data_IF_846991766564
#
_entry.id   IF_846991766564
#
_cell.length_a   1.000
_cell.length_b   1.000
_cell.length_c   1.000
_cell.angle_alpha   90.00
_cell.angle_beta   90.00
_cell.angle_gamma   90.00
#
_symmetry.space_group_name_H-M   'P 1'
#
loop_
_entity.id
_entity.type
_entity.pdbx_description
1 polymer ?
#
# COMPACT_ATOMS: atom_id res chain seq x y z
N UNK A 1 30.37 -25.73 2.32
CA UNK A 1 29.68 -25.33 0.93
C UNK A 1 27.77 -24.98 1.46
N UNK A 2 27.56 -24.16 1.35
CA UNK A 2 26.04 -24.14 1.47
C UNK A 2 25.78 -24.28 0.25
N UNK A 3 24.74 -25.69 0.53
CA UNK A 3 23.66 -26.09 -0.10
C UNK A 3 22.87 -25.56 -1.51
N UNK A 4 22.97 -24.76 -2.42
CA UNK A 4 22.09 -24.67 -3.34
C UNK A 4 20.80 -24.40 -3.13
N UNK A 5 19.98 -23.67 -2.16
CA UNK A 5 18.59 -23.89 -2.20
C UNK A 5 17.78 -23.26 -3.88
N UNK A 6 17.43 -24.75 -4.24
CA UNK A 6 16.75 -24.33 -5.42
C UNK A 6 15.49 -23.13 -5.48
N UNK A 7 15.99 -22.43 -5.96
CA UNK A 7 15.14 -20.98 -5.96
C UNK A 7 14.15 -21.49 -7.43
N UNK A 8 13.02 -21.63 -6.52
CA UNK A 8 11.39 -21.78 -7.34
C UNK A 8 11.33 -20.41 -7.94
N UNK A 9 11.22 -20.48 -9.87
CA UNK A 9 10.84 -19.45 -10.49
C UNK A 9 9.65 -18.70 -9.40
N UNK A 10 10.01 -17.18 -9.74
CA UNK A 10 9.08 -16.08 -9.10
C UNK A 10 7.85 -16.23 -9.34
N UNK A 11 6.62 -16.17 -8.45
CA UNK A 11 5.17 -16.25 -8.60
C UNK A 11 4.73 -15.07 -9.70
N UNK A 12 3.98 -14.95 -10.37
CA UNK A 12 4.05 -13.75 -11.82
C UNK A 12 2.13 -13.59 -11.35
N UNK A 13 2.21 -12.11 -11.43
CA UNK A 13 0.68 -11.42 -11.24
C UNK A 13 0.72 -10.16 -12.31
N UNK A 14 0.34 -10.03 -13.70
CA UNK A 14 0.11 -9.42 -14.58
C UNK A 14 -1.09 -8.37 -14.26
N UNK A 15 -1.00 -7.00 -13.80
CA UNK A 15 -1.92 -5.53 -14.03
C UNK A 15 -1.87 -5.91 -15.61
N UNK A 16 -3.11 -5.66 -16.35
CA UNK A 16 -3.91 -5.68 -17.04
C UNK A 16 -4.22 -4.17 -17.66
N UNK A 17 -3.65 -3.77 -18.49
CA UNK A 17 -4.21 -2.10 -18.93
C UNK A 17 -3.58 -1.66 -20.03
N UNK A 18 -3.77 -2.42 -20.66
CA UNK A 18 -3.62 -1.85 -22.22
C UNK A 18 -1.45 -1.85 -22.45
N UNK A 19 -1.21 -1.35 -23.26
CA UNK A 19 -0.39 -0.41 -23.34
C UNK A 19 0.68 -0.15 -22.09
N UNK A 20 -0.22 0.17 -20.70
CA UNK A 20 0.76 0.37 -19.96
C UNK A 20 0.25 -0.88 -18.80
N UNK A 21 -0.04 -1.91 -19.47
CA UNK A 21 0.26 -3.55 -18.45
C UNK A 21 1.79 -3.63 -18.14
N UNK A 22 2.32 -4.12 -16.76
CA UNK A 22 3.32 -5.14 -16.35
C UNK A 22 3.25 -5.87 -15.28
N UNK A 23 4.07 -6.60 -15.08
CA UNK A 23 4.27 -7.89 -14.26
C UNK A 23 4.58 -7.05 -12.88
N UNK A 24 3.77 -8.06 -11.94
CA UNK A 24 4.95 -8.31 -10.41
C UNK A 24 5.50 -9.38 -10.24
N UNK A 25 6.77 -9.34 -9.93
CA UNK A 25 7.56 -10.42 -9.74
C UNK A 25 7.13 -10.71 -8.03
N UNK A 26 7.07 -11.79 -7.90
CA UNK A 26 6.92 -12.29 -6.25
C UNK A 26 7.64 -13.69 -6.07
N UNK A 27 8.43 -13.51 -5.03
CA UNK A 27 9.49 -14.42 -4.41
C UNK A 27 10.48 -13.94 -3.60
N UNK A 28 11.24 -15.07 -3.12
CA UNK A 28 12.82 -14.38 -2.05
C UNK A 28 14.21 -14.74 -3.10
N UNK A 29 15.10 -13.31 -2.28
CA UNK A 29 16.30 -13.01 -3.13
C UNK A 29 15.74 -12.59 -4.16
N UNK A 30 15.07 -11.86 -5.01
CA UNK A 30 14.91 -11.84 -6.51
C UNK A 30 15.96 -10.79 -6.90
N UNK A 31 16.51 -9.68 -5.38
CA UNK A 31 16.87 -8.30 -6.14
C UNK A 31 18.58 -8.55 -6.60
N UNK A 32 19.01 -10.02 -6.14
CA UNK A 32 20.29 -9.87 -6.38
C UNK A 32 20.06 -11.16 -8.48
N UNK A 33 19.27 -10.94 -8.67
CA UNK A 33 18.90 -11.78 -9.97
C UNK A 33 19.06 -10.41 -11.29
N UNK A 34 19.82 -10.10 -12.24
CA UNK A 34 19.38 -9.07 -13.36
C UNK A 34 18.45 -9.63 -14.33
N UNK A 35 17.88 -10.96 -13.86
CA UNK A 35 17.23 -11.81 -15.41
C UNK A 35 15.40 -11.41 -14.77
N UNK A 36 15.47 -10.63 -13.24
CA UNK A 36 14.31 -10.31 -13.23
C UNK A 36 14.40 -8.89 -13.49
N UNK A 37 14.79 -8.28 -13.76
CA UNK A 37 15.01 -6.77 -14.56
C UNK A 37 14.66 -6.92 -16.31
N UNK A 38 14.55 -7.64 -16.98
CA UNK A 38 14.64 -7.96 -18.26
C UNK A 38 13.56 -7.17 -18.96
N UNK A 39 12.53 -7.01 -18.24
CA UNK A 39 10.98 -6.18 -18.92
C UNK A 39 11.33 -4.85 -18.85
N UNK A 40 12.18 -3.96 -18.03
CA UNK A 40 12.87 -2.84 -18.37
C UNK A 40 13.18 -2.45 -19.19
N UNK A 41 13.31 -1.27 -19.57
CA UNK A 41 13.34 -0.35 -20.62
C UNK A 41 15.12 -0.21 -20.48
N UNK A 42 15.24 -0.35 -22.19
CA UNK A 42 17.07 0.38 -21.87
C UNK A 42 16.83 1.43 -21.94
N UNK A 43 17.77 1.68 -21.02
CA UNK A 43 18.91 3.04 -20.90
C UNK A 43 19.98 3.02 -20.34
N UNK A 44 20.87 4.16 -20.55
CA UNK A 44 21.85 4.41 -20.35
C UNK A 44 22.18 4.48 -18.38
N UNK A 45 21.26 5.23 -17.98
CA UNK A 45 21.55 5.75 -16.51
C UNK A 45 20.15 5.58 -15.74
N UNK A 46 19.96 5.29 -14.60
CA UNK A 46 19.25 4.74 -13.21
C UNK A 46 19.67 5.14 -12.49
N UNK A 47 18.74 6.05 -11.69
CA UNK A 47 18.37 6.46 -10.27
C UNK A 47 17.43 5.80 -9.77
N UNK A 48 18.53 5.02 -8.33
CA UNK A 48 17.91 4.35 -7.11
C UNK A 48 17.32 5.05 -6.17
N UNK A 49 15.80 5.42 -5.75
CA UNK A 49 15.74 6.48 -4.62
C UNK A 49 14.75 5.20 -3.77
N UNK A 50 15.74 5.63 -2.36
CA UNK A 50 15.50 5.14 -1.20
C UNK A 50 15.45 5.94 -0.12
N UNK A 51 15.64 5.77 1.12
CA UNK A 51 15.48 6.55 2.09
C UNK A 51 16.51 5.91 2.62
N UNK A 52 16.69 6.55 4.71
CA UNK A 52 18.07 6.46 5.25
C UNK A 52 17.78 5.18 6.31
N UNK A 53 16.67 4.45 6.05
CA UNK A 53 16.52 3.12 7.01
C UNK A 53 16.88 1.97 5.87
N UNK A 54 16.10 1.96 4.69
CA UNK A 54 16.28 0.97 3.52
C UNK A 54 17.67 0.75 3.00
N UNK A 55 18.13 1.88 2.51
CA UNK A 55 19.30 2.45 1.72
C UNK A 55 20.26 1.14 2.18
N UNK A 56 20.71 1.61 3.52
CA UNK A 56 21.89 0.75 3.71
C UNK A 56 21.41 -0.80 3.80
N UNK A 57 20.25 -1.43 3.41
CA UNK A 57 20.25 -2.85 4.48
C UNK A 57 20.47 -3.38 2.21
N UNK A 58 19.75 -2.51 1.42
CA UNK A 58 19.38 -3.15 0.17
C UNK A 58 19.93 -2.48 -1.30
N UNK A 59 20.22 -1.07 -0.95
CA UNK A 59 20.58 -0.42 -1.91
C UNK A 59 22.14 -0.89 -2.78
N UNK A 60 23.08 -1.32 -2.01
CA UNK A 60 24.19 -1.41 -2.55
C UNK A 60 23.85 -3.46 -3.33
N UNK A 61 23.42 -3.90 -3.18
CA UNK A 61 23.02 -5.43 -3.70
C UNK A 61 21.87 -4.86 -4.74
N UNK A 62 20.66 -3.75 -5.21
CA UNK A 62 20.49 -3.46 -5.97
C UNK A 62 21.13 -2.94 -7.07
N UNK A 63 22.31 -1.95 -6.45
CA UNK A 63 22.90 -1.30 -7.59
C UNK A 63 24.01 -1.86 -8.00
N UNK A 64 24.57 -3.36 -7.82
CA UNK A 64 25.54 -4.11 -8.15
C UNK A 64 24.71 -4.77 -9.56
N UNK A 65 23.75 -5.37 -9.04
CA UNK A 65 22.31 -6.36 -9.95
C UNK A 65 22.41 -5.36 -11.03
N UNK A 66 22.39 -3.83 -11.02
CA UNK A 66 21.39 -3.60 -11.94
C UNK A 66 23.10 -2.65 -12.93
N UNK A 67 23.91 -2.88 -12.31
CA UNK A 67 25.17 -2.29 -13.25
C UNK A 67 26.09 -3.01 -14.15
N UNK A 68 25.50 -4.34 -14.92
CA UNK A 68 25.51 -5.17 -15.76
C UNK A 68 24.74 -4.16 -16.95
N UNK A 69 23.44 -3.94 -16.52
CA UNK A 69 22.33 -3.01 -17.75
C UNK A 69 22.05 -1.79 -17.80
N UNK A 70 22.79 -1.38 -16.96
CA UNK A 70 23.17 0.49 -16.71
C UNK A 70 24.40 1.28 -16.83
N UNK A 71 24.93 2.15 -17.61
CA UNK A 71 25.95 2.83 -18.00
C UNK A 71 27.04 3.07 -15.95
N UNK A 72 25.57 3.56 -15.83
CA UNK A 72 25.36 4.44 -14.36
C UNK A 72 24.48 4.19 -13.51
N UNK A 73 24.39 4.08 -12.34
CA UNK A 73 23.49 3.26 -11.53
C UNK A 73 23.66 4.40 -10.28
N UNK A 74 23.34 5.84 -10.02
CA UNK A 74 23.03 6.34 -8.66
C UNK A 74 21.99 5.94 -7.99
N UNK A 75 22.39 6.14 -6.91
CA UNK A 75 21.46 5.65 -5.40
C UNK A 75 21.18 7.52 -4.56
N UNK A 76 19.95 7.76 -4.54
CA UNK A 76 19.41 9.10 -3.31
C UNK A 76 18.75 8.35 -2.07
N UNK A 77 19.00 8.73 -0.85
CA UNK A 77 18.51 8.19 0.27
C UNK A 77 17.92 9.83 0.87
N UNK A 78 16.41 9.45 0.54
CA UNK A 78 15.53 10.51 1.60
C UNK A 78 15.68 10.05 2.36
N UNK A 79 15.21 11.33 3.34
CA UNK A 79 14.49 11.19 5.01
C UNK A 79 13.33 10.04 4.58
N UNK A 80 13.49 9.11 6.16
CA UNK A 80 12.64 8.17 6.66
C UNK A 80 10.93 8.78 6.98
N UNK A 81 9.88 8.60 6.65
CA UNK A 81 8.97 8.39 7.19
C UNK A 81 7.78 9.82 6.56
N UNK A 82 6.59 9.40 6.92
CA UNK A 82 5.24 9.78 6.34
C UNK A 82 5.28 11.13 6.41
N UNK A 83 6.21 12.04 7.49
CA UNK A 83 6.41 13.34 7.40
C UNK A 83 7.19 14.21 6.21
N UNK A 84 7.82 13.45 5.49
CA UNK A 84 8.89 13.88 4.61
C UNK A 84 8.24 13.62 3.18
N UNK A 85 6.83 13.16 3.41
CA UNK A 85 6.08 12.98 1.89
C UNK A 85 5.90 14.24 1.59
N UNK A 86 6.53 14.84 1.28
CA UNK A 86 6.17 16.45 0.47
C UNK A 86 7.03 17.39 -1.01
N UNK A 87 6.81 18.33 -0.83
CA UNK A 87 7.61 19.00 -2.11
C UNK A 87 8.81 19.23 -1.76
N UNK A 88 9.45 19.69 -0.78
CA UNK A 88 10.77 19.76 -0.65
C UNK A 88 11.51 18.47 -0.65
N UNK A 89 10.88 17.13 0.27
CA UNK A 89 11.63 16.21 -0.01
C UNK A 89 11.28 15.27 -1.68
N UNK A 90 10.43 15.56 -2.57
CA UNK A 90 10.10 15.24 -3.78
C UNK A 90 11.40 16.25 -4.61
N UNK A 91 11.44 16.97 -4.21
CA UNK A 91 12.47 18.25 -5.48
C UNK A 91 14.00 17.71 -4.87
N UNK A 92 14.15 17.13 -4.15
CA UNK A 92 15.49 16.76 -3.71
C UNK A 92 15.46 15.54 -4.75
N UNK A 93 14.73 14.26 -5.75
CA UNK A 93 14.79 13.70 -6.79
C UNK A 93 14.85 14.17 -7.90
N UNK A 94 14.56 15.67 -8.13
CA UNK A 94 14.57 16.50 -9.35
C UNK A 94 16.26 17.34 -9.54
N UNK A 95 16.38 17.10 -8.26
CA UNK A 95 17.91 17.79 -7.90
C UNK A 95 19.21 16.85 -8.24
N UNK A 96 18.93 15.57 -8.23
CA UNK A 96 19.53 14.76 -8.41
C UNK A 96 19.45 14.37 -9.56
N UNK A 97 17.75 14.13 -10.10
CA UNK A 97 18.38 13.63 -11.61
C UNK A 97 18.49 14.82 -12.71
N UNK A 98 18.35 15.96 -12.50
CA UNK A 98 19.39 17.01 -12.94
C UNK A 98 20.95 17.13 -13.18
N UNK A 99 21.25 17.10 -11.50
CA UNK A 99 22.89 17.22 -11.06
C UNK A 99 23.31 15.43 -11.69
N UNK A 100 22.74 14.74 -12.27
CA UNK A 100 23.53 13.17 -12.78
C UNK A 100 23.27 13.75 -14.54
N UNK A 101 22.70 14.96 -14.72
CA UNK A 101 22.45 14.67 -16.16
C UNK A 101 21.36 13.89 -17.14
N UNK A 102 20.13 13.62 -15.94
CA UNK A 102 19.11 12.49 -16.66
C UNK A 102 18.27 12.69 -17.69
N UNK A 103 18.26 11.89 -18.84
CA UNK A 103 17.17 11.65 -19.72
C UNK A 103 16.22 11.45 -19.90
N UNK A 104 14.98 11.52 -20.83
CA UNK A 104 13.85 10.78 -21.13
C UNK A 104 13.70 9.38 -20.93
N UNK A 105 15.09 8.78 -21.06
CA UNK A 105 15.03 7.40 -20.91
C UNK A 105 15.84 6.77 -19.57
N UNK A 106 16.11 7.26 -18.44
CA UNK A 106 16.29 7.15 -17.40
C UNK A 106 15.64 6.13 -16.66
N UNK A 107 16.03 5.37 -16.02
CA UNK A 107 14.81 4.75 -15.11
C UNK A 107 14.82 5.32 -14.07
N UNK A 108 13.71 5.03 -12.91
CA UNK A 108 14.11 5.08 -11.80
C UNK A 108 13.73 3.92 -10.81
N UNK A 109 14.12 3.83 -9.59
CA UNK A 109 13.75 2.65 -9.06
C UNK A 109 13.44 3.04 -7.63
N UNK A 110 11.88 2.64 -7.14
CA UNK A 110 11.74 3.48 -5.81
C UNK A 110 11.85 1.79 -5.12
N UNK A 111 12.92 2.14 -4.04
CA UNK A 111 13.18 1.10 -3.36
C UNK A 111 13.08 1.55 -2.16
N UNK A 112 12.08 0.83 -1.58
CA UNK A 112 11.38 1.25 -0.07
C UNK A 112 10.00 0.90 0.19
N UNK A 113 9.08 1.27 1.21
CA UNK A 113 7.92 1.73 1.57
C UNK A 113 7.39 2.47 0.77
N UNK A 114 5.77 2.66 0.88
CA UNK A 114 4.50 3.32 0.11
C UNK A 114 5.28 4.97 -0.21
N UNK A 115 5.85 5.64 1.00
CA UNK A 115 6.34 7.09 0.73
C UNK A 115 7.40 6.92 -0.11
N UNK A 116 8.29 5.81 -0.50
CA UNK A 116 9.42 6.26 -1.45
C UNK A 116 8.68 5.76 -2.41
N UNK A 117 7.83 4.92 -2.58
CA UNK A 117 6.74 4.70 -3.47
C UNK A 117 6.17 5.51 -4.34
N UNK A 118 5.45 6.09 -4.05
CA UNK A 118 4.62 7.47 -4.02
C UNK A 118 5.42 8.63 -4.71
N UNK A 119 6.54 8.82 -3.67
CA UNK A 119 6.98 10.25 -4.30
C UNK A 119 8.02 9.33 -5.67
N UNK A 120 8.25 8.75 -5.68
CA UNK A 120 9.51 7.95 -6.89
C UNK A 120 8.03 8.07 -8.27
N UNK A 121 7.01 7.48 -8.00
CA UNK A 121 6.40 7.36 -8.76
C UNK A 121 5.85 8.98 -9.75
N UNK A 122 5.87 9.96 -8.15
CA UNK A 122 5.09 10.91 -8.80
C UNK A 122 6.66 11.88 -9.19
N UNK A 123 7.82 11.37 -9.12
CA UNK A 123 8.90 12.38 -9.85
C UNK A 123 9.24 11.98 -11.28
N UNK A 124 8.48 10.53 -11.44
CA UNK A 124 8.57 9.86 -13.04
C UNK A 124 7.52 10.34 -13.81
N UNK A 125 6.26 10.47 -13.28
CA UNK A 125 5.76 10.96 -13.69
C UNK A 125 5.56 12.62 -14.02
N UNK A 126 6.21 13.44 -13.60
CA UNK A 126 6.91 14.64 -13.99
C UNK A 126 7.51 14.73 -14.49
N UNK A 127 8.59 14.08 -14.21
CA UNK A 127 9.79 14.54 -14.90
C UNK A 127 9.97 14.63 -16.09
N UNK A 128 10.62 15.40 -17.07
CA UNK A 128 10.63 15.18 -18.64
C UNK A 128 8.84 14.80 -19.03
N UNK A 129 8.14 14.95 -18.37
CA UNK A 129 6.77 14.55 -19.23
C UNK A 129 6.54 13.38 -19.16
N UNK A 130 7.24 12.34 -18.01
CA UNK A 130 6.86 11.00 -17.76
C UNK A 130 8.28 10.63 -18.27
N UNK A 131 8.69 9.55 -17.50
CA UNK A 131 10.22 8.73 -17.37
C UNK A 131 9.75 7.00 -16.77
N UNK A 132 10.26 6.20 -17.56
CA UNK A 132 10.11 4.72 -16.71
C UNK A 132 10.66 4.54 -15.45
N UNK A 133 9.60 3.91 -14.19
CA UNK A 133 9.93 3.75 -13.18
C UNK A 133 9.66 1.64 -12.94
N UNK A 134 10.20 1.54 -11.86
CA UNK A 134 10.15 0.20 -10.75
C UNK A 134 9.69 0.39 -9.83
N UNK A 135 8.55 0.07 -9.69
CA UNK A 135 8.71 -0.75 -7.94
C UNK A 135 9.34 -1.60 -7.55
N UNK A 136 9.99 -1.54 -6.40
CA UNK A 136 11.22 -2.36 -5.42
C UNK A 136 10.45 -2.06 -4.01
N UNK A 137 9.21 -2.49 -3.21
CA UNK A 137 8.92 -2.44 -2.15
C UNK A 137 8.85 -3.58 -1.06
N UNK A 138 9.85 -3.07 0.14
CA UNK A 138 10.39 -3.36 0.92
C UNK A 138 9.20 -3.38 2.54
N UNK A 139 8.11 -2.97 2.57
CA UNK A 139 7.13 -3.35 3.52
C UNK A 139 5.78 -4.35 2.78
N UNK A 140 5.77 -5.09 3.93
CA UNK A 140 4.08 -5.68 3.41
C UNK A 140 3.32 -5.04 2.30
N UNK A 141 3.08 -3.82 3.65
CA UNK A 141 1.50 -2.92 2.76
C UNK A 141 1.69 -2.27 1.54
N UNK A 142 3.28 -1.92 1.20
CA UNK A 142 4.03 -1.96 -0.43
C UNK A 142 3.85 -3.02 -0.99
N UNK A 143 3.64 -4.21 -0.40
CA UNK A 143 3.81 -5.75 -1.49
C UNK A 143 2.35 -5.74 -1.78
N UNK A 144 1.50 -5.76 -1.33
CA UNK A 144 0.09 -5.88 -1.20
C UNK A 144 -0.79 -4.97 -1.76
N UNK A 145 -0.02 -4.03 -1.80
CA UNK A 145 -1.60 -2.65 -1.57
C UNK A 145 -0.46 -1.53 -2.54
N UNK A 146 0.21 -0.82 -1.96
CA UNK A 146 0.52 0.94 -2.48
C UNK A 146 1.12 0.95 -3.81
N UNK A 147 2.24 -0.30 -4.35
CA UNK A 147 2.99 -0.60 -5.27
C UNK A 147 1.95 -0.50 -6.43
N UNK A 148 0.73 -1.27 -6.32
CA UNK A 148 -0.17 -1.86 -7.15
C UNK A 148 -0.98 -0.61 -7.85
N UNK A 149 -1.06 -0.57 -8.99
CA UNK A 149 -2.32 0.34 -9.90
C UNK A 149 -2.15 1.61 -9.83
N UNK A 150 -0.77 2.37 -9.96
CA UNK A 150 -0.30 3.53 -10.37
C UNK A 150 -0.42 4.77 -9.76
N UNK A 151 -1.30 4.65 -7.94
CA UNK A 151 -1.33 5.51 -7.52
C UNK A 151 0.15 6.42 -6.97
N UNK A 152 0.34 7.96 -6.93
CA UNK A 152 1.23 8.16 -6.88
C UNK A 152 1.57 9.38 -5.98
N UNK A 153 1.91 9.78 -5.42
CA UNK A 153 1.36 11.28 -4.76
C UNK A 153 2.24 11.79 -3.46
N UNK A 154 2.01 12.93 -3.12
CA UNK A 154 2.97 13.96 -2.01
C UNK A 154 1.72 14.23 -1.22
N UNK A 155 2.02 14.43 0.10
CA UNK A 155 0.64 15.19 0.70
C UNK A 155 1.12 16.67 0.80
N UNK A 156 -0.07 17.55 1.39
CA UNK A 156 0.30 18.66 1.69
C UNK A 156 -0.69 18.83 2.93
N UNK A 157 0.30 20.36 3.53
CA UNK A 157 -0.25 20.30 5.30
C UNK A 157 -2.12 20.74 5.50
N UNK A 158 -3.09 20.33 3.92
CA UNK A 158 -4.34 20.94 3.57
C UNK A 158 -4.81 19.49 3.46
N UNK A 159 -4.01 18.15 3.30
CA UNK A 159 -4.52 16.57 2.91
C UNK A 159 -3.21 15.94 2.49
N UNK A 160 -3.62 14.92 3.17
CA UNK A 160 -3.23 13.62 2.99
C UNK A 160 -3.27 12.86 1.23
N UNK A 161 -2.00 13.19 0.34
CA UNK A 161 -1.93 12.20 -0.90
C UNK A 161 -2.83 13.55 -2.27
N UNK A 162 -3.29 14.34 -2.00
CA UNK A 162 -3.69 15.59 -2.43
C UNK A 162 -3.44 15.98 -3.91
N UNK A 163 -2.05 15.58 -3.63
CA UNK A 163 -0.95 16.13 -5.13
C UNK A 163 -0.13 15.11 -5.79
N UNK A 164 -0.42 14.28 -6.87
CA UNK A 164 0.07 13.09 -7.46
C UNK A 164 -0.63 13.12 -8.76
N UNK A 165 -0.30 12.09 -9.25
CA UNK A 165 -0.80 11.71 -10.61
C UNK A 165 -0.88 9.65 -10.72
N UNK A 166 -1.84 9.82 -11.58
CA UNK A 166 -2.00 7.69 -11.68
C UNK A 166 -0.79 7.34 -13.08
N UNK A 167 0.37 6.98 -12.52
CA UNK A 167 1.41 6.58 -13.64
C UNK A 167 1.76 5.18 -12.97
N UNK A 168 1.91 3.91 -13.90
CA UNK A 168 2.14 2.55 -13.48
C UNK A 168 3.13 2.29 -13.94
N UNK A 169 4.08 1.34 -13.18
CA UNK A 169 5.27 1.14 -13.40
C UNK A 169 6.03 0.16 -14.46
N UNK A 170 6.71 -0.01 -14.92
CA UNK A 170 7.34 -1.10 -15.83
C UNK A 170 7.03 -2.73 -15.06
N UNK A 171 7.58 -2.22 -13.85
CA UNK A 171 7.52 -3.49 -13.21
C UNK A 171 7.59 -3.44 -11.73
N UNK A 172 7.12 -4.21 -11.05
CA UNK A 172 6.63 -4.59 -9.45
C UNK A 172 7.52 -5.34 -8.87
N UNK A 173 8.40 -5.49 -8.40
CA UNK A 173 9.51 -6.29 -7.80
C UNK A 173 9.73 -6.70 -6.16
N UNK A 174 8.32 -7.74 -5.66
CA UNK A 174 8.16 -7.99 -4.48
C UNK A 174 8.91 -9.40 -3.98
N UNK A 175 10.59 -8.49 -3.35
CA UNK A 175 11.28 -9.17 -3.08
C UNK A 175 10.71 -9.58 -1.47
N UNK A 176 10.69 -10.81 -0.59
CA UNK A 176 10.13 -11.39 0.44
C UNK A 176 10.76 -11.57 0.93
N UNK A 177 12.27 -11.79 0.99
CA UNK A 177 13.29 -11.52 1.92
C UNK A 177 13.68 -10.20 2.46
N UNK A 178 13.11 -9.11 1.73
CA UNK A 178 13.18 -7.77 2.31
C UNK A 178 12.65 -7.67 3.42
N UNK A 179 11.06 -8.44 3.93
CA UNK A 179 10.73 -8.86 4.98
C UNK A 179 10.97 -8.90 6.15
N UNK A 180 12.04 -9.78 6.03
CA UNK A 180 12.86 -10.58 7.43
C UNK A 180 13.23 -9.06 8.06
N UNK A 181 13.72 -8.39 7.58
CA UNK A 181 14.24 -6.51 8.76
C UNK A 181 13.59 -6.04 8.79
N UNK A 182 11.77 -6.20 8.36
CA UNK A 182 10.60 -5.37 8.54
C UNK A 182 10.28 -4.87 10.15
N UNK A 183 10.03 -4.28 10.59
CA UNK A 183 10.16 -4.04 12.15
C UNK A 183 8.34 -5.32 12.49
N UNK A 184 8.21 -5.91 13.33
CA UNK A 184 6.86 -6.42 14.00
C UNK A 184 5.51 -5.84 13.68
N UNK A 185 5.64 -4.15 14.10
CA UNK A 185 4.84 -3.20 14.15
C UNK A 185 4.14 -2.81 12.23
N UNK A 186 5.41 -2.81 12.07
CA UNK A 186 5.08 -2.51 10.48
C UNK A 186 4.57 -3.65 9.36
N UNK A 187 4.90 -4.94 10.28
CA UNK A 187 4.28 -6.23 9.85
C UNK A 187 2.72 -6.25 9.52
N UNK A 188 2.75 -6.25 11.42
CA UNK A 188 0.90 -5.90 11.12
C UNK A 188 0.66 -4.93 10.93
N UNK A 189 0.85 -3.40 10.07
CA UNK A 189 0.37 -2.67 9.76
C UNK A 189 0.19 -3.14 8.28
N UNK A 190 0.96 -4.03 7.79
CA UNK A 190 1.04 -4.53 6.16
C UNK A 190 -0.43 -6.00 6.43
N UNK A 191 -0.24 -6.70 7.22
CA UNK A 191 -1.48 -7.82 7.33
C UNK A 191 -2.89 -6.70 7.36
N UNK A 192 -2.91 -5.61 8.20
CA UNK A 192 -4.09 -5.42 7.43
C UNK A 192 -4.98 -5.25 6.34
N UNK A 193 -3.41 -4.57 5.26
CA UNK A 193 -4.18 -4.47 3.88
C UNK A 193 -4.28 -5.77 3.24
N UNK A 194 -3.29 -6.99 3.89
CA UNK A 194 -3.96 -8.89 3.74
C UNK A 194 -5.08 -8.85 4.02
N UNK A 195 -5.72 -7.86 5.12
CA UNK A 195 -7.27 -8.74 5.79
C UNK A 195 -8.19 -7.78 5.02
N UNK A 196 -8.37 -6.71 4.51
CA UNK A 196 -8.94 -6.05 3.85
C UNK A 196 -9.64 -7.02 2.96
N UNK A 197 -9.52 -7.39 1.76
CA UNK A 197 -9.21 -8.21 0.50
C UNK A 197 -10.48 -9.18 0.87
N UNK A 198 -10.63 -9.74 1.88
CA UNK A 198 -11.44 -10.89 2.72
C UNK A 198 -12.72 -10.38 2.67
N UNK A 199 -12.97 -9.55 3.58
CA UNK A 199 -14.26 -9.03 3.72
C UNK A 199 -14.91 -8.28 2.11
N UNK A 200 -14.11 -7.86 1.78
CA UNK A 200 -14.85 -6.88 0.59
C UNK A 200 -14.74 -7.73 -0.71
N UNK A 201 -14.38 -8.83 -0.63
CA UNK A 201 -14.12 -9.28 -2.37
C UNK A 201 -13.97 -10.92 -2.33
N UNK A 202 -13.12 -11.87 -1.57
CA UNK A 202 -12.86 -12.91 -1.44
C UNK A 202 -13.02 -13.79 0.18
N UNK A 203 -13.86 -13.86 0.82
CA UNK A 203 -14.39 -14.68 2.05
C UNK A 203 -12.92 -16.56 2.00
N UNK A 204 -13.09 -16.42 1.09
CA UNK A 204 -12.11 -17.65 0.83
C UNK A 204 -10.71 -17.42 1.18
N UNK A 205 -10.32 -16.13 0.85
CA UNK A 205 -8.92 -15.73 1.27
C UNK A 205 -8.78 -15.80 3.09
N UNK A 206 -10.08 -15.00 3.03
CA UNK A 206 -10.31 -14.84 4.39
C UNK A 206 -10.49 -15.99 5.37
N UNK A 207 -10.99 -16.52 4.74
CA UNK A 207 -10.42 -17.82 6.16
C UNK A 207 -8.92 -18.80 5.58
N UNK A 208 -8.71 -18.73 4.74
CA UNK A 208 -7.36 -19.07 4.68
C UNK A 208 -6.30 -17.77 5.47
N UNK A 209 -6.33 -16.68 5.94
CA UNK A 209 -5.85 -15.90 6.22
C UNK A 209 -5.93 -16.00 7.73
N UNK A 210 -7.41 -16.38 8.93
CA UNK A 210 -7.80 -16.91 9.67
C UNK A 210 -6.41 -18.19 10.23
N UNK A 211 -6.65 -19.50 9.26
CA UNK A 211 -6.18 -20.39 9.52
C UNK A 211 -4.38 -20.41 9.35
N UNK A 212 -3.66 -19.61 8.84
CA UNK A 212 -2.28 -18.92 8.48
C UNK A 212 -1.74 -18.03 9.40
N UNK A 213 -2.78 -17.50 10.07
CA UNK A 213 -2.41 -15.83 10.53
C UNK A 213 -1.01 -16.04 11.55
N UNK A 214 -0.56 -17.15 12.45
CA UNK A 214 0.82 -17.51 12.73
C UNK A 214 2.36 -17.57 11.59
N UNK A 215 1.82 -18.01 10.84
CA UNK A 215 2.49 -18.38 9.96
C UNK A 215 3.07 -17.12 9.53
N UNK A 216 1.98 -16.38 8.98
CA UNK A 216 2.35 -15.01 8.45
C UNK A 216 2.67 -14.35 9.41
N UNK A 217 2.21 -13.98 10.54
CA UNK A 217 2.99 -13.38 11.75
C UNK A 217 4.73 -13.59 11.59
N UNK A 218 4.66 -15.55 11.69
CA UNK A 218 6.10 -16.11 11.47
C UNK A 218 7.23 -15.86 10.18
N UNK A 219 6.51 -14.64 9.35
CA UNK A 219 7.12 -14.64 8.20
C UNK A 219 7.21 -15.69 7.44
N UNK A 220 6.58 -17.20 7.44
CA UNK A 220 6.75 -18.54 6.99
C UNK A 220 6.71 -18.27 5.50
N UNK A 221 8.06 -18.42 4.54
CA UNK A 221 7.91 -18.15 2.94
C UNK A 221 6.57 -18.61 2.33
N UNK A 222 6.33 -19.62 2.33
CA UNK A 222 5.17 -19.78 1.66
C UNK A 222 3.78 -19.70 2.00
N UNK A 223 3.52 -19.06 3.16
CA UNK A 223 2.36 -18.15 3.70
C UNK A 223 2.30 -16.71 3.29
N UNK A 224 3.48 -15.77 3.12
CA UNK A 224 3.42 -14.65 2.48
C UNK A 224 3.86 -14.77 1.13
N UNK A 225 4.35 -15.57 0.10
CA UNK A 225 4.45 -15.68 -1.08
C UNK A 225 2.77 -16.10 -1.56
N UNK A 226 2.03 -16.70 -0.91
CA UNK A 226 0.25 -16.29 -1.13
C UNK A 226 -0.70 -15.62 -0.87
N UNK A 227 -0.04 -14.87 0.64
CA UNK A 227 -0.42 -13.68 0.85
C UNK A 227 -0.69 -12.48 0.33
N UNK A 228 1.18 -12.17 -0.11
CA UNK A 228 1.52 -11.40 -1.54
C UNK A 228 0.81 -11.53 -2.87
N UNK A 229 0.42 -12.92 -3.42
CA UNK A 229 0.05 -13.20 -4.90
C UNK A 229 -1.46 -12.87 -4.77
N UNK A 230 -2.29 -13.52 -3.65
CA UNK A 230 -3.54 -13.70 -4.03
C UNK A 230 -4.14 -11.92 -3.71
N UNK A 231 -3.67 -11.29 -2.86
CA UNK A 231 -3.43 -9.86 -2.65
C UNK A 231 -3.58 -9.06 -3.92
N UNK A 232 -2.46 -9.09 -4.74
CA UNK A 232 -2.06 -8.27 -5.92
C UNK A 232 -2.83 -9.08 -7.04
N UNK A 233 -3.29 -10.66 -7.11
CA UNK A 233 -4.17 -11.00 -7.98
C UNK A 233 -5.58 -9.69 -7.76
N UNK A 234 -6.14 -9.97 -6.49
CA UNK A 234 -7.46 -9.07 -6.25
C UNK A 234 -7.35 -7.57 -6.68
N UNK A 235 -6.82 -7.21 -6.65
CA UNK A 235 -6.22 -5.53 -6.75
C UNK A 235 -6.18 -5.47 -8.35
N UNK A 236 -5.29 -6.74 -8.74
CA UNK A 236 -4.91 -6.90 -10.46
C UNK A 236 -6.65 -6.53 -10.97
N UNK A 237 -7.29 -7.65 -10.61
CA UNK A 237 -9.08 -7.46 -10.91
C UNK A 237 -9.08 -6.28 -10.76
N UNK A 238 -9.33 -5.81 -9.54
CA UNK A 238 -10.44 -4.07 -9.52
C UNK A 238 -9.45 -3.33 -10.29
N UNK A 239 -8.25 -2.79 -10.30
CA UNK A 239 -8.20 -1.83 -10.99
C UNK A 239 -7.77 -2.10 -12.41
N UNK A 240 -7.85 -3.65 -13.21
CA UNK A 240 -8.22 -3.72 -14.45
C UNK A 240 -9.80 -3.11 -14.98
N UNK A 241 -10.83 -3.45 -13.63
CA UNK A 241 -12.24 -3.10 -14.27
C UNK A 241 -12.15 -1.18 -14.10
N UNK A 242 -11.41 -0.34 -12.75
CA UNK A 242 -11.80 0.85 -12.78
C UNK A 242 -10.26 1.23 -12.66
N UNK A 243 -9.47 1.92 -13.41
CA UNK A 243 -8.21 2.34 -13.01
C UNK A 243 -7.71 3.59 -12.38
N UNK A 244 -8.87 4.59 -12.59
CA UNK A 244 -8.95 5.92 -12.18
C UNK A 244 -9.74 5.74 -11.04
N UNK A 245 -10.04 4.89 -10.25
CA UNK A 245 -10.76 4.81 -9.06
C UNK A 245 -12.41 6.11 -8.98
N UNK A 246 -13.28 5.51 -10.30
CA UNK A 246 -14.27 6.46 -10.73
C UNK A 246 -15.41 5.63 -10.01
N UNK A 247 -15.71 4.09 -9.66
CA UNK A 247 -16.16 3.35 -9.43
C UNK A 247 -15.95 2.26 -8.66
N UNK A 248 -16.42 0.73 -9.03
CA UNK A 248 -15.57 -0.56 -7.88
C UNK A 248 -14.40 -0.43 -7.19
N UNK A 249 -13.28 0.52 -8.00
CA UNK A 249 -12.26 0.47 -7.03
C UNK A 249 -12.48 1.43 -5.44
N UNK A 250 -13.39 1.80 -5.58
CA UNK A 250 -13.65 2.75 -4.22
C UNK A 250 -13.31 1.74 -2.76
N UNK A 251 -14.32 0.46 -3.53
CA UNK A 251 -13.66 -0.79 -2.34
C UNK A 251 -12.85 -0.81 -1.71
N UNK A 252 -11.89 -0.67 -2.24
CA UNK A 252 -10.21 -0.81 -1.80
C UNK A 252 -10.22 -0.05 -0.51
N UNK A 253 -10.92 1.09 -0.08
CA UNK A 253 -11.18 2.02 0.69
C UNK A 253 -11.94 1.41 1.93
N UNK A 254 -12.08 0.41 1.93
CA UNK A 254 -12.74 -0.59 3.15
C UNK A 254 -12.30 -0.14 4.33
N UNK A 255 -12.74 0.97 5.41
CA UNK A 255 -11.74 0.92 7.15
C UNK A 255 -11.35 2.10 6.50
N UNK A 256 -10.73 2.83 5.33
CA UNK A 256 -9.72 4.19 4.99
C UNK A 256 -11.06 5.21 5.60
N UNK A 257 -12.05 5.52 5.56
CA UNK A 257 -12.50 6.80 6.21
C UNK A 257 -12.50 7.11 7.46
N UNK A 258 -12.84 6.16 8.13
CA UNK A 258 -12.74 5.94 9.86
C UNK A 258 -10.97 6.04 9.57
N UNK A 259 -10.24 5.09 9.57
CA UNK A 259 -8.54 5.17 9.39
C UNK A 259 -7.73 6.73 9.19
N UNK A 260 -8.58 7.32 7.97
CA UNK A 260 -7.78 8.57 8.22
C UNK A 260 -8.33 9.74 8.54
N UNK A 261 -9.85 9.67 9.80
CA UNK A 261 -9.84 10.37 10.17
C UNK A 261 -8.92 9.92 11.76
N UNK A 262 -8.84 9.25 11.96
CA UNK A 262 -7.78 8.45 13.06
C UNK A 262 -5.97 9.29 13.08
N UNK A 263 -5.77 8.65 11.67
CA UNK A 263 -4.47 9.52 11.06
C UNK A 263 -4.36 10.54 11.75
N UNK A 264 -5.52 11.50 10.89
CA UNK A 264 -5.57 12.82 10.90
C UNK A 264 -5.76 13.91 12.26
N UNK A 265 -6.38 13.04 13.02
CA UNK A 265 -7.15 13.61 14.31
C UNK A 265 -5.60 13.19 15.10
N UNK A 266 -5.14 12.17 15.22
CA UNK A 266 -3.33 11.75 16.36
C UNK A 266 -2.37 12.72 15.70
N UNK A 267 -2.72 13.32 14.58
CA UNK A 267 -1.34 13.42 13.70
C UNK A 267 -0.14 12.65 13.27
N UNK A 268 -0.15 12.67 11.81
CA UNK A 268 0.66 11.77 10.86
C UNK A 268 2.16 11.40 11.64
N UNK A 269 2.09 9.45 11.82
CA UNK A 269 3.23 9.10 12.58
C UNK A 269 2.93 8.76 14.01
N UNK A 270 2.00 9.19 14.53
CA UNK A 270 1.29 8.55 15.53
C UNK A 270 1.03 6.85 15.83
N UNK A 271 -0.25 6.89 14.56
CA UNK A 271 0.23 5.43 14.35
C UNK A 271 0.21 5.07 13.31
N UNK A 272 0.35 4.21 12.86
CA UNK A 272 0.91 3.54 11.34
C UNK A 272 -0.57 3.36 10.16
N UNK A 273 -0.47 3.57 9.23
CA UNK A 273 -1.57 3.82 8.12
C UNK A 273 -2.29 2.55 8.51
N UNK A 274 -1.71 1.42 8.66
CA UNK A 274 -2.24 -0.21 8.88
C UNK A 274 -3.09 -0.03 9.81
N UNK A 275 -2.52 0.55 11.30
CA UNK A 275 -2.80 0.46 11.90
C UNK A 275 -4.31 1.05 12.28
N UNK A 276 -4.45 2.32 11.56
CA UNK A 276 -5.59 3.45 11.72
C UNK A 276 -6.46 2.33 10.62
N UNK A 277 -6.53 1.97 9.55
CA UNK A 277 -7.00 0.93 8.40
C UNK A 277 -7.31 -0.38 9.69
N UNK A 278 -6.90 -0.85 10.13
CA UNK A 278 -7.01 -1.81 10.84
C UNK A 278 -8.26 -1.60 11.85
N UNK A 279 -7.86 -0.82 12.71
CA UNK A 279 -8.88 -0.25 13.49
C UNK A 279 -10.36 0.45 12.93
N UNK A 280 -10.17 1.34 11.76
CA UNK A 280 -11.49 1.61 10.76
C UNK A 280 -11.87 0.31 9.84
N UNK A 281 -11.29 -0.50 9.69
CA UNK A 281 -12.45 -1.68 9.19
C UNK A 281 -13.54 -2.23 9.90
N UNK A 282 -12.99 -2.07 11.35
CA UNK A 282 -13.95 -2.90 12.57
C UNK A 282 -15.06 -1.53 12.89
N UNK A 283 -14.63 -0.01 13.00
CA UNK A 283 -15.57 0.50 12.63
C UNK A 283 -16.28 0.50 11.26
N UNK A 284 -16.09 0.34 10.28
CA UNK A 284 -16.48 -0.06 9.39
C UNK A 284 -17.84 -1.18 9.01
N UNK A 285 -17.00 -2.45 9.79
CA UNK A 285 -17.78 -3.66 10.04
C UNK A 285 -18.99 -3.29 11.06
N UNK A 286 -19.03 -2.58 11.85
CA UNK A 286 -20.21 -2.40 12.87
C UNK A 286 -20.79 -1.18 12.17
N UNK A 287 -20.52 -0.61 10.98
CA UNK A 287 -21.45 0.70 10.66
C UNK A 287 -22.02 -0.68 9.41
N UNK A 288 -21.31 -1.03 8.59
CA UNK A 288 -22.02 -2.31 8.23
C UNK A 288 -23.30 -3.37 8.57
N UNK A 289 -23.24 -4.13 9.89
CA UNK A 289 -24.00 -3.94 10.65
C UNK A 289 -25.31 -3.44 11.46
N UNK A 290 -25.00 -2.14 11.02
CA UNK A 290 -26.17 -1.50 11.53
C UNK A 290 -26.67 -0.87 9.83
N UNK A 291 -26.31 -0.90 9.26
CA UNK A 291 -27.12 -0.92 7.95
C UNK A 291 -27.45 -2.21 7.61
N UNK A 292 -27.61 -3.14 8.26
CA UNK A 292 -27.90 -4.43 7.45
C UNK A 292 -26.95 -5.31 6.39
N UNK A 293 -26.03 -5.41 6.42
CA UNK A 293 -24.76 -5.88 5.38
C UNK A 293 -24.77 -6.95 6.00
N UNK A 294 -24.09 -7.35 7.62
CA UNK A 294 -23.70 -8.13 8.03
C UNK A 294 -24.26 -8.24 9.32
N UNK A 295 -24.28 -9.26 10.04
CA UNK A 295 -24.21 -10.18 11.36
C UNK A 295 -22.92 -9.49 12.65
N UNK A 296 -23.58 -9.72 13.63
CA UNK A 296 -23.05 -9.30 14.92
C UNK A 296 -21.60 -10.71 14.79
N UNK A 297 -22.14 -11.58 14.25
CA UNK A 297 -20.84 -13.03 14.58
C UNK A 297 -19.76 -12.50 13.39
N UNK A 298 -20.31 -11.72 12.44
CA UNK A 298 -18.87 -11.52 11.30
C UNK A 298 -18.33 -10.22 11.99
N UNK A 299 -19.09 -9.51 12.45
CA UNK A 299 -18.48 -8.18 13.40
C UNK A 299 -17.30 -8.60 14.24
N UNK A 300 -17.90 -9.61 14.92
CA UNK A 300 -16.49 -10.42 16.24
C UNK A 300 -15.45 -11.00 15.47
N UNK A 301 -16.01 -11.96 14.60
CA UNK A 301 -14.89 -12.39 13.47
C UNK A 301 -13.46 -11.45 13.44
N UNK A 302 -14.24 -10.79 12.69
CA UNK A 302 -13.35 -9.52 12.18
C UNK A 302 -12.28 -9.04 13.01
N UNK A 303 -12.92 -8.58 13.80
CA UNK A 303 -12.44 -7.88 15.38
C UNK A 303 -11.25 -8.61 15.76
N UNK A 304 -11.58 -9.85 16.13
CA UNK A 304 -10.40 -10.97 17.06
C UNK A 304 -9.67 -11.24 15.51
N UNK A 305 -9.51 -10.98 13.99
CA UNK A 305 -8.76 -11.97 13.53
C UNK A 305 -7.73 -10.36 13.07
N UNK A 306 -8.46 -9.20 13.50
CA UNK A 306 -7.63 -8.04 13.40
C UNK A 306 -6.60 -7.56 14.72
N UNK A 307 -7.12 -7.88 16.17
CA UNK A 307 -6.82 -8.25 16.84
C UNK A 307 -5.58 -8.91 16.92
N UNK A 308 -5.88 -10.53 16.76
CA UNK A 308 -5.22 -11.37 16.51
C UNK A 308 -3.66 -10.62 15.49
N UNK A 309 -4.13 -10.50 14.67
CA UNK A 309 -2.97 -9.38 13.65
C UNK A 309 -1.90 -8.84 14.50
N UNK A 310 -1.91 -8.30 15.91
CA UNK A 310 -1.56 -7.31 16.35
C UNK A 310 -1.89 -5.86 16.20
N UNK A 311 -3.08 -5.32 15.25
CA UNK A 311 -3.71 -4.66 15.45
C UNK A 311 -4.14 -3.35 16.32
N UNK A 312 -4.93 -2.60 16.15
CA UNK A 312 -5.67 -1.99 17.81
C UNK A 312 -6.85 -2.02 17.10
N UNK A 313 -8.23 -2.41 17.82
CA UNK A 313 -9.62 -2.58 17.48
C UNK A 313 -10.14 -1.22 18.52
N UNK A 314 -9.74 -0.81 19.15
CA UNK A 314 -10.35 0.21 20.23
C UNK A 314 -10.21 1.70 19.50
N UNK A 315 -10.64 2.31 19.01
CA UNK A 315 -10.58 4.03 18.41
C UNK A 315 -10.05 4.83 19.44
N UNK A 316 -9.01 5.62 18.92
CA UNK A 316 -8.51 6.54 19.89
C UNK A 316 -10.05 7.41 20.22
N UNK A 317 -9.65 8.17 21.61
CA UNK A 317 -10.81 9.14 21.93
C UNK A 317 -10.62 10.45 21.48
N UNK A 318 -11.13 10.62 20.11
CA UNK A 318 -10.66 12.22 19.59
C UNK A 318 -12.09 12.98 19.68
N UNK A 319 -13.34 12.37 20.03
CA UNK A 319 -14.28 13.01 20.59
C UNK A 319 -15.41 12.65 19.16
N UNK A 320 -16.70 12.59 19.47
CA UNK A 320 -17.30 12.34 17.99
C UNK A 320 -17.48 13.04 16.99
N UNK A 321 -17.70 14.46 17.44
CA UNK A 321 -17.79 15.91 16.92
C UNK A 321 -16.40 15.75 15.60
N UNK A 322 -15.73 15.65 16.26
CA UNK A 322 -14.01 15.38 15.53
C UNK A 322 -13.75 14.93 14.50
N UNK A 323 -14.50 13.27 15.02
CA UNK A 323 -14.38 12.45 13.91
C UNK A 323 -15.23 12.49 12.79
N UNK A 324 -16.32 13.36 13.10
CA UNK A 324 -16.94 13.42 11.71
C UNK A 324 -16.64 14.60 11.14
N UNK A 325 -15.75 15.49 11.90
CA UNK A 325 -15.17 16.62 11.06
C UNK A 325 -14.28 16.64 10.23
N UNK A 326 -13.30 15.21 10.19
CA UNK A 326 -11.70 15.02 9.72
C UNK A 326 -12.46 13.93 8.73
N UNK A 327 -13.60 12.95 9.10
CA UNK A 327 -14.14 12.74 7.29
C UNK A 327 -15.02 13.46 6.71
N UNK A 328 -15.13 14.56 6.88
CA UNK A 328 -16.16 15.45 6.04
C UNK A 328 -15.02 16.23 5.47
N UNK A 329 -13.77 16.24 5.93
CA UNK A 329 -12.54 16.96 5.38
C UNK A 329 -12.12 16.20 4.13
N UNK A 330 -11.87 14.68 4.97
CA UNK A 330 -11.18 13.61 3.37
C UNK A 330 -12.33 13.14 2.30
N UNK A 331 -13.21 13.75 2.41
CA UNK A 331 -14.42 13.97 1.53
C UNK A 331 -14.92 14.97 1.10
N UNK A 332 -14.08 16.28 0.55
CA UNK A 332 -14.35 17.04 0.03
C UNK A 332 -15.13 17.46 -1.27
N UNK A 333 -14.65 16.24 -2.08
CA UNK A 333 -15.19 16.23 -3.33
C UNK A 333 -16.42 16.09 -4.00
N UNK A 334 -17.02 15.49 -3.14
CA UNK A 334 -18.75 14.90 -3.63
C UNK A 334 -19.65 15.65 -2.48
N UNK A 335 -20.43 16.55 -3.55
CA UNK A 335 -21.49 17.44 -3.01
C UNK A 335 -22.95 16.17 -2.71
N UNK A 336 -23.10 15.69 -1.02
CA UNK A 336 -24.02 14.65 -0.88
C UNK A 336 -23.64 14.08 0.70
N UNK A 337 -22.66 14.33 1.77
CA UNK A 337 -22.63 14.01 2.81
C UNK A 337 -21.02 12.96 2.61
N UNK A 338 -21.15 12.22 3.91
CA UNK A 338 -19.55 11.45 4.06
C UNK A 338 -20.64 10.15 3.60
N UNK A 339 -19.60 9.47 2.70
CA UNK A 339 -19.65 7.90 2.29
C UNK A 339 -18.80 6.70 2.58
N UNK A 340 -19.34 5.88 2.80
CA UNK A 340 -18.30 4.95 3.23
C UNK A 340 -17.99 3.77 2.49
N UNK A 341 -17.10 3.05 2.09
CA UNK A 341 -17.66 1.46 2.17
C UNK A 341 -17.96 0.74 3.14
N UNK A 342 -19.30 -0.14 3.25
CA UNK A 342 -19.43 -1.00 3.43
C UNK A 342 -19.75 -2.16 3.35
N UNK A 343 -19.79 -3.92 4.26
CA UNK A 343 -19.83 -4.75 3.42
C UNK A 343 -21.61 -4.91 3.35
N UNK A 344 -21.88 -5.60 2.36
CA UNK A 344 -23.29 -5.07 1.53
C UNK A 344 -23.46 -6.99 2.15
N UNK A 345 -22.76 -7.95 1.84
CA UNK A 345 -22.79 -8.86 2.43
C UNK A 345 -21.36 -9.64 2.47
N UNK A 346 -21.03 -10.76 3.36
CA UNK A 346 -19.79 -11.11 2.76
C UNK A 346 -18.85 -11.33 1.86
N UNK A 347 -17.98 -11.05 1.40
CA UNK A 347 -17.61 -10.94 0.10
C UNK A 347 -17.67 -9.95 -0.67
N UNK A 348 -18.67 -8.98 -0.25
CA UNK A 348 -18.94 -7.67 -1.26
C UNK A 348 -18.79 -6.99 -0.61
N UNK A 349 -18.41 -5.69 -0.71
CA UNK A 349 -18.62 -4.19 -0.48
C UNK A 349 -19.24 -3.21 -1.49
N UNK A 350 -19.78 -1.89 -0.60
CA UNK A 350 -20.24 -1.24 -2.12
C UNK A 350 -20.15 0.41 -0.90
N UNK A 351 -20.68 1.19 -1.85
CA UNK A 351 -20.18 2.63 -1.04
C UNK A 351 -21.48 3.30 -0.78
N UNK A 352 -22.05 3.60 0.36
CA UNK A 352 -22.91 4.03 1.25
C UNK A 352 -22.92 5.28 2.10
N UNK A 353 -23.84 5.89 1.67
CA UNK A 353 -24.20 7.51 3.36
C UNK A 353 -24.58 6.46 4.02
N UNK A 354 -24.38 6.92 5.33
CA UNK A 354 -24.98 6.69 6.41
C UNK A 354 -25.06 8.11 7.17
N UNK A 355 -26.49 7.97 7.85
CA UNK A 355 -27.01 9.49 9.02
C UNK A 355 -25.99 9.54 10.33
N UNK A 356 -25.51 10.63 10.15
CA UNK A 356 -24.36 10.93 11.03
C UNK A 356 -25.05 10.09 12.69
N UNK A 357 -25.94 10.36 13.32
CA UNK A 357 -27.07 9.46 14.17
C UNK A 357 -26.12 7.91 14.29
N UNK A 358 -26.34 7.19 13.38
CA UNK A 358 -25.36 5.85 13.11
C UNK A 358 -24.31 6.33 13.48
N UNK A 359 -23.89 6.77 12.62
CA UNK A 359 -22.28 7.00 12.78
C UNK A 359 -21.75 7.20 13.92
N UNK A 360 -22.40 8.10 14.78
CA UNK A 360 -22.46 8.50 16.50
C UNK A 360 -21.92 7.27 16.99
N UNK A 361 -23.53 6.59 16.65
CA UNK A 361 -23.51 4.85 17.46
C UNK A 361 -22.27 3.96 17.21
N UNK A 362 -21.43 3.82 16.10
CA UNK A 362 -20.33 3.45 15.83
C UNK A 362 -19.48 3.67 16.58
N UNK A 363 -18.93 5.54 16.64
CA UNK A 363 -17.91 5.56 17.37
C UNK A 363 -18.09 5.67 18.76
N UNK A 364 -19.35 5.61 19.21
CA UNK A 364 -19.14 5.75 20.76
C UNK A 364 -18.95 4.22 21.19
N UNK A 365 -19.51 3.07 20.35
CA UNK A 365 -19.46 1.10 20.62
C UNK A 365 -17.80 0.97 20.46
N UNK A 366 -17.10 1.81 19.58
CA UNK A 366 -15.34 1.59 19.00
C UNK A 366 -14.90 2.39 19.96
N UNK A 367 -14.93 3.17 21.23
CA UNK A 367 -14.37 4.09 22.07
C UNK A 367 -14.01 5.28 21.53
N UNK A 368 -14.51 5.92 20.39
CA UNK A 368 -13.95 7.02 19.75
C UNK A 368 -14.44 8.28 20.26
N UNK A 369 -15.72 8.03 21.17
CA UNK A 369 -16.48 8.99 21.65
C UNK A 369 -16.14 9.52 23.00
#
# INVERSE_FOLDING_TARGET
MPTSVFTASPERVNISLGDRSYPILIGADLLGDPAHFAAVPAASTALIVTNTTVGPLYAAALKETLAGRFAAVHVLELPDGEVHKDWPTLNLVFDALLGHGSDRKTVLFALGGGVVGDMTGFAAASYMRGVPFVQVPTTLLAQVDSSVGGKTAINHPMGKNMIGAFYQPQLVLCDLATLATLPPREMSAGLAEVIKYGPIYDMGFLDWIEANLDALMAREPAALTHAVKRSCQIKAEVVGQDERENGVRAILNFGHTFGHAIESGLGYGEWLHGEAVGCGMVMAAHLSQRLGGVDAAFVQRLTTLIERAGLPVVAPRLGAERYLELMRIDKKSEAGGIRFVVIDKPGSAVMRGAPDAIVLDVLTRCGGA
#
